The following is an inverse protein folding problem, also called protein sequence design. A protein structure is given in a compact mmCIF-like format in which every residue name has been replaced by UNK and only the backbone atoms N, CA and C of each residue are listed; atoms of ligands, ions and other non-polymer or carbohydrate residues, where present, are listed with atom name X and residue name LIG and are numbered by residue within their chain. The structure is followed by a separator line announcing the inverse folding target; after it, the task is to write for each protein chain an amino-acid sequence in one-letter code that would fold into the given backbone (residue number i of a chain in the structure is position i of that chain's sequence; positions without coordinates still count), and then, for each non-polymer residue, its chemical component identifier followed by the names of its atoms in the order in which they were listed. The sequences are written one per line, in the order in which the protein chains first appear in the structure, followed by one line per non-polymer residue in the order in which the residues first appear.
data_IF_661208952079
#
_entry.id   IF_661208952079
#
_cell.length_a   1.000
_cell.length_b   1.000
_cell.length_c   1.000
_cell.angle_alpha   90.00
_cell.angle_beta   90.00
_cell.angle_gamma   90.00
#
_symmetry.space_group_name_H-M   'P 1'
#
loop_
_entity.id
_entity.type
_entity.pdbx_description
1 polymer ?
#
# COMPACT_ATOMS: atom_id res chain seq x y z
N UNK A 1 24.81 -3.32 58.03
CA UNK A 1 25.56 -2.59 57.10
C UNK A 1 25.99 -3.45 56.00
N UNK A 2 24.44 -3.44 54.89
CA UNK A 2 24.64 -4.51 54.00
C UNK A 2 24.70 -3.79 52.85
N UNK A 3 25.33 -3.76 52.23
CA UNK A 3 25.57 -2.92 50.83
C UNK A 3 24.49 -3.78 50.09
N UNK A 4 23.66 -3.04 49.54
CA UNK A 4 22.42 -3.60 48.05
C UNK A 4 23.13 -2.70 47.35
N UNK A 5 24.19 -3.88 46.52
CA UNK A 5 24.33 -3.49 45.23
C UNK A 5 23.43 -3.15 44.39
N UNK A 6 22.84 -1.85 43.85
CA UNK A 6 22.08 -2.13 42.58
C UNK A 6 22.80 -2.51 41.67
N UNK A 7 22.30 -3.85 41.27
CA UNK A 7 22.15 -4.22 39.86
C UNK A 7 21.16 -4.17 39.92
N UNK A 8 21.49 -2.99 38.36
CA UNK A 8 21.01 -2.25 37.39
C UNK A 8 20.16 -3.14 36.98
N UNK A 9 18.79 -3.36 37.11
CA UNK A 9 17.71 -4.52 36.45
C UNK A 9 17.35 -3.93 35.12
N UNK A 10 17.83 -4.86 34.01
CA UNK A 10 17.75 -4.35 32.98
C UNK A 10 15.99 -4.35 32.54
N UNK A 11 15.18 -3.07 31.97
CA UNK A 11 13.76 -2.24 31.96
C UNK A 11 13.48 -3.10 30.49
N UNK A 12 12.53 -3.26 30.75
CA UNK A 12 11.74 -3.34 28.97
C UNK A 12 10.21 -2.23 29.22
N UNK A 13 10.11 -1.58 28.47
CA UNK A 13 9.00 -0.77 27.74
C UNK A 13 7.57 -1.15 27.18
N UNK A 14 6.59 -0.64 27.47
CA UNK A 14 5.84 -0.81 26.39
C UNK A 14 4.37 0.40 26.37
N UNK A 15 4.32 0.51 25.13
CA UNK A 15 3.91 1.93 24.86
C UNK A 15 2.13 1.02 24.27
N UNK A 16 1.14 1.89 25.25
CA UNK A 16 -0.28 1.55 24.26
C UNK A 16 -0.59 3.49 23.68
N UNK A 17 -1.03 3.56 22.52
CA UNK A 17 -0.95 4.66 21.62
C UNK A 17 -2.42 5.04 21.40
N UNK A 18 -3.02 6.29 21.95
CA UNK A 18 -4.53 6.65 21.46
C UNK A 18 -4.36 8.09 20.69
N UNK A 19 -5.14 8.66 20.25
CA UNK A 19 -5.06 10.05 19.50
C UNK A 19 -4.60 10.97 20.81
N UNK A 20 -4.81 11.58 21.49
CA UNK A 20 -4.73 12.57 22.54
C UNK A 20 -3.84 12.14 23.81
N UNK A 21 -3.64 10.42 23.78
CA UNK A 21 -2.60 10.08 24.77
C UNK A 21 -1.97 8.89 24.63
N UNK A 22 -0.95 8.78 24.95
CA UNK A 22 -0.20 7.58 25.13
C UNK A 22 0.16 7.09 26.44
N UNK A 23 -0.03 5.82 26.93
CA UNK A 23 -0.12 5.26 28.46
C UNK A 23 1.26 4.16 28.05
N UNK A 24 2.11 4.66 29.51
CA UNK A 24 3.47 4.36 28.71
C UNK A 24 3.53 3.17 30.14
N UNK A 25 4.25 1.91 30.71
CA UNK A 25 4.43 1.00 31.37
C UNK A 25 5.52 0.43 31.30
N UNK A 26 6.58 0.16 32.34
CA UNK A 26 7.57 -0.34 32.24
C UNK A 26 7.46 -1.57 33.10
N UNK A 27 8.13 -3.23 32.81
CA UNK A 27 8.34 -4.05 33.80
C UNK A 27 9.97 -4.41 33.79
N UNK A 28 10.08 -5.27 34.60
CA UNK A 28 11.70 -5.90 34.68
C UNK A 28 11.75 -7.19 33.74
N UNK A 29 13.51 -7.43 33.58
CA UNK A 29 13.41 -8.21 32.70
C UNK A 29 12.53 -9.55 33.22
N UNK A 30 12.61 -10.11 34.53
CA UNK A 30 11.51 -10.99 34.46
C UNK A 30 10.18 -10.93 34.58
N UNK A 31 9.88 -9.63 33.93
CA UNK A 31 8.15 -9.75 33.22
C UNK A 31 7.50 -9.28 34.58
N UNK A 32 7.43 -8.57 35.79
CA UNK A 32 7.06 -8.03 36.69
C UNK A 32 6.63 -6.43 36.58
N UNK A 33 6.07 -6.13 36.80
CA UNK A 33 5.24 -4.47 37.04
C UNK A 33 5.83 -3.79 37.53
N UNK A 34 6.57 -2.51 36.95
CA UNK A 34 7.51 -1.34 37.54
C UNK A 34 6.07 -0.74 37.87
N UNK A 35 5.85 -0.12 36.78
CA UNK A 35 5.01 1.33 37.11
C UNK A 35 4.53 1.50 35.58
N UNK A 36 3.78 2.52 35.69
CA UNK A 36 3.05 3.08 34.63
C UNK A 36 2.37 4.65 34.68
N UNK A 37 2.42 5.57 33.30
CA UNK A 37 1.65 6.61 33.49
C UNK A 37 1.41 7.10 31.70
N UNK A 38 0.24 7.61 31.95
CA UNK A 38 0.08 8.31 31.07
C UNK A 38 0.54 9.45 30.75
N UNK A 39 0.92 10.02 29.16
CA UNK A 39 1.42 11.41 28.53
C UNK A 39 0.60 11.84 27.52
N UNK A 40 0.48 12.96 27.25
CA UNK A 40 -0.15 13.86 26.05
C UNK A 40 1.04 13.39 24.24
N UNK A 41 -0.06 13.20 23.77
CA UNK A 41 0.58 13.15 22.49
C UNK A 41 1.01 14.31 21.94
N UNK A 42 1.84 15.12 22.68
CA UNK A 42 2.57 16.40 22.41
C UNK A 42 3.95 16.27 22.27
N UNK A 43 4.83 17.28 21.26
CA UNK A 43 6.40 16.59 21.43
C UNK A 43 6.98 16.85 22.71
N UNK A 44 6.41 17.69 23.63
CA UNK A 44 6.75 18.10 25.16
C UNK A 44 6.37 16.61 25.91
N UNK A 45 5.33 16.16 25.64
CA UNK A 45 4.79 14.73 26.27
C UNK A 45 5.44 13.52 25.89
N UNK A 46 5.66 13.23 24.45
CA UNK A 46 6.66 12.44 23.83
C UNK A 46 8.61 12.73 24.86
N UNK A 47 8.77 13.91 24.79
CA UNK A 47 10.15 13.93 25.62
C UNK A 47 9.67 13.37 27.45
N UNK A 48 8.53 14.10 28.01
CA UNK A 48 8.35 13.58 29.41
C UNK A 48 8.23 12.22 29.26
N UNK A 49 7.91 10.99 28.43
CA UNK A 49 7.66 9.65 27.89
C UNK A 49 9.02 8.71 28.13
N UNK A 50 9.62 9.62 27.64
CA UNK A 50 11.33 9.32 27.05
C UNK A 50 12.25 9.03 28.27
N UNK A 51 11.82 10.46 29.22
CA UNK A 51 12.72 11.05 30.40
C UNK A 51 11.99 9.91 31.81
N UNK A 52 10.61 9.89 31.61
CA UNK A 52 10.02 8.75 32.42
C UNK A 52 10.52 7.33 32.16
N UNK A 53 11.02 7.07 30.94
CA UNK A 53 11.07 5.67 30.87
C UNK A 53 12.25 5.84 31.33
N UNK A 54 13.63 6.76 30.82
CA UNK A 54 15.02 6.61 31.17
C UNK A 54 15.44 5.96 32.63
N UNK A 55 14.06 6.53 33.62
CA UNK A 55 14.45 6.66 34.91
C UNK A 55 14.49 5.43 35.94
N UNK A 56 13.72 4.82 35.34
CA UNK A 56 13.66 3.21 35.15
C UNK A 56 14.61 2.37 35.49
N UNK A 57 16.04 3.22 34.69
CA UNK A 57 17.26 2.18 34.61
C UNK A 57 17.61 1.94 33.07
N UNK A 58 18.34 1.24 33.26
CA UNK A 58 18.67 0.65 31.53
C UNK A 58 17.79 -0.13 30.84
N UNK A 59 17.05 0.34 29.77
CA UNK A 59 16.27 -0.09 28.89
C UNK A 59 16.40 -1.01 27.86
N UNK A 60 16.36 -2.23 27.41
CA UNK A 60 16.79 -3.15 26.71
C UNK A 60 15.83 -2.99 25.60
N UNK A 61 14.68 -2.71 25.31
CA UNK A 61 13.23 -2.00 24.30
C UNK A 61 12.71 -1.75 24.49
N UNK A 62 12.07 -1.18 23.99
CA UNK A 62 10.34 -0.29 24.02
C UNK A 62 9.40 -0.90 22.96
N UNK A 63 8.09 -1.83 23.27
CA UNK A 63 7.31 -2.16 22.57
C UNK A 63 6.26 -1.20 22.28
N UNK A 64 5.97 -0.80 21.08
CA UNK A 64 5.27 -0.05 20.72
C UNK A 64 3.84 -0.53 19.76
N UNK A 65 2.38 -0.63 20.20
CA UNK A 65 1.27 -0.84 19.55
C UNK A 65 1.40 0.36 18.39
N UNK A 66 1.16 -0.10 17.06
CA UNK A 66 0.53 1.05 16.20
C UNK A 66 1.78 2.14 15.85
N UNK A 67 2.10 1.59 15.39
CA UNK A 67 3.92 2.25 15.26
C UNK A 67 3.77 3.26 13.30
N UNK A 68 2.46 2.74 13.08
CA UNK A 68 2.28 3.47 11.71
C UNK A 68 0.94 4.24 11.96
N UNK A 69 0.66 4.18 12.85
CA UNK A 69 -1.00 5.51 13.37
C UNK A 69 -0.64 6.12 14.53
N UNK A 70 -1.36 6.02 15.86
CA UNK A 70 -1.40 6.78 16.83
C UNK A 70 0.33 6.82 17.60
N UNK A 71 1.33 6.00 17.16
CA UNK A 71 2.35 5.40 17.56
C UNK A 71 3.55 5.84 17.56
N UNK A 72 3.74 6.82 15.98
CA UNK A 72 4.65 7.15 15.58
C UNK A 72 5.26 8.36 15.42
N UNK A 73 4.49 9.34 16.35
CA UNK A 73 4.61 10.09 17.36
C UNK A 73 5.77 9.69 18.39
N UNK A 74 5.37 8.81 19.21
CA UNK A 74 6.33 8.44 20.46
C UNK A 74 7.39 7.45 19.88
N UNK A 75 7.41 6.62 19.03
CA UNK A 75 8.39 5.92 18.16
C UNK A 75 9.43 6.90 17.53
N UNK A 76 9.37 7.99 16.90
CA UNK A 76 10.08 8.93 16.52
C UNK A 76 10.79 9.39 17.84
N UNK A 77 10.15 9.87 18.88
CA UNK A 77 10.94 10.35 20.14
C UNK A 77 12.06 9.20 20.59
N UNK A 78 11.79 8.14 20.90
CA UNK A 78 11.94 6.79 21.24
C UNK A 78 13.12 6.76 20.54
N UNK A 79 12.96 6.95 19.12
CA UNK A 79 14.25 6.12 18.21
C UNK A 79 15.50 6.89 18.56
N UNK A 80 14.95 8.76 18.51
CA UNK A 80 15.94 10.01 18.50
C UNK A 80 16.69 9.69 19.75
N UNK A 81 15.81 9.30 20.95
CA UNK A 81 16.37 9.00 21.78
C UNK A 81 17.46 7.62 22.26
N UNK A 82 17.64 6.84 21.16
CA UNK A 82 18.43 5.62 21.00
C UNK A 82 17.91 4.52 21.53
N UNK A 83 16.93 4.53 21.72
CA UNK A 83 16.13 3.51 22.57
C UNK A 83 15.81 2.10 21.50
N UNK A 84 15.98 1.61 21.83
CA UNK A 84 15.35 0.33 20.59
C UNK A 84 13.78 0.23 20.69
N UNK A 85 13.38 0.46 19.44
CA UNK A 85 11.72 0.34 19.24
C UNK A 85 11.35 -1.11 18.48
N UNK A 86 10.42 -2.00 19.24
CA UNK A 86 9.74 -3.12 18.87
C UNK A 86 8.33 -2.81 18.22
N UNK A 87 8.17 -3.00 16.72
CA UNK A 87 6.46 -2.84 16.87
C UNK A 87 5.67 -4.44 17.34
N UNK A 88 4.65 -3.87 18.15
CA UNK A 88 4.04 -5.20 18.66
C UNK A 88 2.80 -5.11 17.66
N UNK A 89 2.64 -6.10 17.67
CA UNK A 89 1.07 -6.57 16.64
C UNK A 89 -0.31 -6.10 18.09
N UNK A 90 -1.11 -6.14 17.14
CA UNK A 90 -2.64 -5.99 18.13
C UNK A 90 -2.90 -7.71 18.39
N UNK A 91 -3.36 -7.76 19.36
CA UNK A 91 -3.83 -8.35 19.85
C UNK A 91 -5.09 -9.30 19.06
N UNK A 92 -5.17 -10.82 18.98
CA UNK A 92 -6.21 -11.11 18.33
C UNK A 92 -7.38 -10.85 19.40
N UNK A 93 -8.83 -10.57 18.99
CA UNK A 93 -10.19 -10.01 19.31
C UNK A 93 -10.22 -11.36 20.37
N UNK A 94 -10.03 -12.53 20.20
CA UNK A 94 -10.68 -13.85 21.39
C UNK A 94 -9.75 -13.64 22.86
N UNK A 95 -8.47 -13.13 22.67
CA UNK A 95 -7.82 -12.63 23.99
C UNK A 95 -8.15 -11.10 24.58
N UNK A 96 -8.79 -10.59 24.21
CA UNK A 96 -9.16 -8.84 24.55
C UNK A 96 -10.39 -9.23 25.46
N UNK A 97 -11.17 -10.60 25.15
CA UNK A 97 -12.79 -10.85 25.36
C UNK A 97 -12.65 -11.31 27.08
N UNK A 98 -11.50 -12.22 27.47
CA UNK A 98 -11.32 -12.57 28.55
C UNK A 98 -10.89 -11.87 29.74
N UNK A 99 -10.20 -10.50 29.10
CA UNK A 99 -9.39 -10.50 30.36
C UNK A 99 -9.49 -8.77 30.40
N UNK A 100 -10.70 -7.95 29.95
CA UNK A 100 -10.62 -6.49 29.87
C UNK A 100 -9.82 -5.71 28.79
N UNK A 101 -10.73 -4.60 28.42
CA UNK A 101 -9.66 -3.55 28.30
C UNK A 101 -9.60 -2.31 28.97
N UNK A 102 -7.63 -1.88 29.78
CA UNK A 102 -7.88 -0.73 30.46
C UNK A 102 -5.94 -0.58 30.02
N UNK A 103 -5.86 0.79 28.93
CA UNK A 103 -4.45 0.99 28.72
C UNK A 103 -3.39 1.06 29.05
N UNK A 104 -3.72 1.06 30.85
CA UNK A 104 -2.13 0.04 31.76
C UNK A 104 -2.30 -1.19 31.15
N UNK A 105 -3.06 -1.87 30.99
CA UNK A 105 -2.99 -3.85 30.93
C UNK A 105 -2.30 -3.89 29.11
N UNK A 106 -2.81 -2.95 28.47
CA UNK A 106 -2.42 -2.97 27.03
C UNK A 106 -0.77 -2.88 26.56
N UNK A 107 -0.54 -1.27 27.34
CA UNK A 107 1.04 -0.90 27.67
C UNK A 107 1.42 -2.32 28.22
N UNK A 108 1.37 -2.81 29.37
CA UNK A 108 2.10 -3.71 29.92
C UNK A 108 1.92 -5.17 29.23
N UNK A 109 1.13 -5.39 28.53
CA UNK A 109 1.04 -6.41 27.20
C UNK A 109 2.10 -6.12 26.24
N UNK A 110 2.25 -4.66 25.60
CA UNK A 110 3.42 -4.30 24.86
C UNK A 110 4.41 -4.80 25.16
N UNK A 111 4.87 -4.31 26.14
CA UNK A 111 6.14 -4.94 27.46
C UNK A 111 6.48 -6.29 27.04
N UNK A 112 5.84 -6.89 27.28
CA UNK A 112 5.25 -8.78 27.28
C UNK A 112 5.90 -9.00 26.78
N UNK A 113 5.36 -8.50 25.24
CA UNK A 113 5.77 -9.25 24.19
C UNK A 113 6.69 -9.30 23.60
N UNK A 114 7.68 -8.14 24.12
CA UNK A 114 8.94 -7.65 23.79
C UNK A 114 10.00 -8.85 24.20
N UNK A 115 9.82 -9.12 25.56
CA UNK A 115 10.20 -10.16 26.26
C UNK A 115 10.29 -11.60 25.82
N UNK A 116 9.00 -11.53 25.66
CA UNK A 116 8.51 -13.39 25.37
C UNK A 116 9.41 -13.31 23.44
N UNK A 117 10.02 -12.37 22.75
CA UNK A 117 10.29 -12.62 21.53
C UNK A 117 9.59 -12.43 20.54
N UNK A 118 7.90 -12.34 20.81
CA UNK A 118 6.51 -12.26 20.19
C UNK A 118 6.46 -11.18 19.22
N UNK A 119 7.09 -9.91 19.83
CA UNK A 119 7.76 -8.77 19.29
C UNK A 119 8.87 -8.89 19.08
N UNK A 120 8.92 -8.91 17.14
CA UNK A 120 10.44 -8.74 16.77
C UNK A 120 10.73 -7.76 15.85
N UNK A 121 9.60 -7.18 15.19
CA UNK A 121 9.47 -6.32 14.07
C UNK A 121 10.04 -4.85 14.16
N UNK A 122 11.15 -4.50 13.40
CA UNK A 122 11.58 -3.44 13.20
C UNK A 122 10.19 -2.11 12.80
N UNK A 123 9.97 -1.15 13.14
CA UNK A 123 8.78 -0.16 13.17
C UNK A 123 8.92 0.21 11.55
N UNK A 124 7.80 0.65 11.04
CA UNK A 124 7.76 1.25 9.44
C UNK A 124 8.58 2.35 9.99
N UNK A 125 9.57 3.01 9.12
CA UNK A 125 10.35 4.15 8.94
C UNK A 125 8.95 5.72 9.17
N UNK A 126 9.16 6.83 9.31
CA UNK A 126 8.07 7.69 9.11
C UNK A 126 8.24 8.45 7.61
N UNK A 127 9.30 7.89 6.89
CA UNK A 127 9.25 8.08 5.46
C UNK A 127 8.25 7.37 4.79
N UNK A 128 7.84 6.40 5.19
CA UNK A 128 6.64 5.64 4.46
C UNK A 128 5.00 6.63 4.41
N UNK A 129 4.94 7.24 5.52
CA UNK A 129 3.78 8.52 5.61
C UNK A 129 3.17 9.16 4.60
N UNK A 130 4.42 9.71 3.95
CA UNK A 130 3.56 10.87 2.96
C UNK A 130 2.82 10.11 2.01
N UNK A 131 3.78 8.51 1.38
CA UNK A 131 3.38 8.14 0.84
C UNK A 131 1.34 7.35 1.18
N UNK A 132 1.44 6.82 2.16
CA UNK A 132 0.22 6.56 2.69
C UNK A 132 -0.74 7.33 2.46
N UNK A 133 -0.63 8.61 3.04
CA UNK A 133 -1.18 9.63 2.98
C UNK A 133 -1.97 10.58 1.08
N UNK A 134 -1.11 10.41 0.50
CA UNK A 134 -1.22 10.16 -0.88
C UNK A 134 -2.92 8.91 -1.67
N UNK A 135 -2.00 7.53 -1.02
CA UNK A 135 -2.57 6.83 -1.46
C UNK A 135 -4.30 6.94 -0.64
N UNK A 136 -4.28 7.51 0.66
CA UNK A 136 -5.54 7.33 1.07
C UNK A 136 -6.06 8.57 0.49
N UNK A 137 -5.60 9.74 0.01
CA UNK A 137 -6.43 10.77 -0.41
C UNK A 137 -6.76 10.15 -1.79
N UNK A 138 -5.70 9.59 -2.83
CA UNK A 138 -6.34 8.98 -3.91
C UNK A 138 -7.34 8.30 -4.04
N UNK A 139 -7.28 7.14 -2.42
CA UNK A 139 -8.32 5.81 -3.25
C UNK A 139 -9.77 6.81 -2.53
N UNK A 140 -9.59 7.95 -1.70
CA UNK A 140 -10.78 8.73 -1.00
C UNK A 140 -11.52 9.13 -2.61
N UNK A 141 -10.50 9.85 -2.96
CA UNK A 141 -11.56 10.62 -4.53
C UNK A 141 -11.77 9.47 -5.54
N UNK A 142 -11.41 8.44 -5.72
CA UNK A 142 -11.55 7.39 -6.53
C UNK A 142 -12.85 7.15 -6.14
N UNK A 143 -13.35 6.58 -4.76
CA UNK A 143 -14.29 6.14 -4.67
C UNK A 143 -15.44 7.51 -4.61
N UNK A 144 -15.24 9.08 -4.57
CA UNK A 144 -16.34 10.07 -4.71
C UNK A 144 -16.41 9.81 -6.19
N UNK A 145 -15.74 9.72 -6.88
CA UNK A 145 -15.88 9.71 -8.37
C UNK A 145 -16.71 8.37 -8.85
N UNK A 146 -16.70 7.43 -8.19
CA UNK A 146 -17.64 6.64 -8.27
C UNK A 146 -19.09 6.33 -8.22
N UNK A 147 -19.00 7.45 -7.37
CA UNK A 147 -20.12 7.29 -6.64
C UNK A 147 -20.25 8.46 -7.06
N UNK A 148 -20.37 9.98 -7.39
CA UNK A 148 -20.63 10.88 -8.33
C UNK A 148 -21.38 10.14 -9.90
N UNK A 149 -20.59 9.16 -10.54
CA UNK A 149 -21.35 8.73 -11.61
C UNK A 149 -22.19 7.99 -11.69
N UNK A 150 -22.78 6.86 -10.68
CA UNK A 150 -23.59 6.22 -9.92
C UNK A 150 -25.00 7.13 -9.78
N UNK A 151 -24.38 8.16 -8.79
CA UNK A 151 -26.05 8.93 -9.30
C UNK A 151 -26.24 9.74 -10.10
N UNK A 152 -24.97 10.22 -11.21
CA UNK A 152 -25.83 10.90 -12.78
C UNK A 152 -26.66 9.71 -13.11
N UNK A 153 -26.22 8.02 -13.07
CA UNK A 153 -26.84 7.08 -13.77
C UNK A 153 -28.38 6.78 -13.35
N UNK A 154 -28.58 7.39 -11.67
CA UNK A 154 -29.72 6.74 -11.06
C UNK A 154 -30.46 8.15 -11.26
N UNK A 155 -30.12 9.51 -11.54
CA UNK A 155 -31.09 10.82 -11.95
C UNK A 155 -31.57 10.82 -12.91
N UNK A 156 -30.49 9.90 -13.99
CA UNK A 156 -30.89 10.05 -15.53
C UNK A 156 -32.21 8.74 -15.59
N UNK A 157 -32.03 8.53 -14.85
CA UNK A 157 -33.26 7.13 -14.89
C UNK A 157 -34.59 8.00 -14.73
N UNK A 158 -34.95 8.44 -13.81
CA UNK A 158 -35.82 9.24 -13.28
C UNK A 158 -35.96 10.63 -13.72
N UNK A 159 -35.25 11.38 -14.49
CA UNK A 159 -35.33 12.27 -15.63
C UNK A 159 -36.49 12.62 -16.26
N UNK A 160 -36.90 13.40 -16.91
CA UNK A 160 -37.75 13.65 -17.89
C UNK A 160 -37.46 13.39 -18.80
N UNK A 161 -38.36 12.68 -19.73
CA UNK A 161 -38.81 12.04 -20.94
C UNK A 161 -37.74 12.73 -22.02
N UNK A 162 -37.97 13.72 -22.44
CA UNK A 162 -37.06 15.07 -23.09
C UNK A 162 -35.40 14.97 -22.88
N UNK A 163 -35.51 15.06 -21.66
CA UNK A 163 -34.26 15.35 -21.23
C UNK A 163 -33.45 13.69 -21.01
N UNK A 164 -34.11 13.03 -20.63
CA UNK A 164 -33.34 11.32 -20.94
C UNK A 164 -33.03 10.98 -22.37
N UNK A 165 -34.30 10.82 -22.92
CA UNK A 165 -34.11 10.68 -24.36
C UNK A 165 -32.71 11.62 -25.46
N UNK A 166 -32.70 13.09 -24.74
CA UNK A 166 -31.37 14.05 -25.76
C UNK A 166 -30.17 13.35 -25.05
N UNK A 167 -30.12 12.50 -23.44
CA UNK A 167 -28.75 12.33 -23.62
C UNK A 167 -28.63 10.47 -23.43
N UNK A 168 -29.86 9.86 -24.02
CA UNK A 168 -29.83 8.57 -24.38
C UNK A 168 -28.33 8.49 -25.10
N UNK A 169 -27.81 7.13 -25.21
CA UNK A 169 -26.64 6.73 -25.50
C UNK A 169 -25.75 7.05 -26.15
N UNK A 170 -25.95 8.56 -25.35
CA UNK A 170 -24.13 9.09 -25.02
C UNK A 170 -22.79 8.76 -24.51
N UNK A 171 -21.28 8.06 -25.16
CA UNK A 171 -20.55 7.60 -24.34
C UNK A 171 -20.32 8.23 -23.14
N UNK A 172 -20.01 7.55 -22.12
CA UNK A 172 -19.46 8.43 -20.92
C UNK A 172 -19.22 9.39 -20.64
N UNK A 173 -17.83 9.67 -21.43
CA UNK A 173 -17.30 10.82 -22.00
C UNK A 173 -17.75 12.26 -22.65
N UNK A 174 -18.61 11.51 -23.24
CA UNK A 174 -19.49 12.97 -23.95
C UNK A 174 -20.70 13.24 -23.13
N UNK A 175 -21.28 12.11 -22.28
CA UNK A 175 -22.51 12.30 -21.28
C UNK A 175 -21.98 13.33 -20.55
N UNK A 176 -20.90 13.11 -19.90
CA UNK A 176 -19.81 14.15 -18.62
C UNK A 176 -19.54 15.14 -19.00
N UNK A 177 -19.10 15.40 -20.43
CA UNK A 177 -18.75 16.54 -20.92
C UNK A 177 -20.29 17.37 -21.45
N UNK A 178 -21.41 17.18 -22.02
CA UNK A 178 -22.11 17.91 -21.96
C UNK A 178 -23.09 17.86 -21.01
N UNK A 179 -22.94 17.30 -19.76
CA UNK A 179 -23.59 17.54 -18.45
C UNK A 179 -23.11 18.55 -17.56
N UNK A 180 -21.61 18.59 -17.37
CA UNK A 180 -20.43 19.61 -16.95
C UNK A 180 -20.72 20.78 -17.85
N UNK A 181 -21.27 21.35 -19.34
CA UNK A 181 -21.13 22.24 -20.06
C UNK A 181 -22.45 22.97 -20.08
N UNK A 182 -23.90 21.68 -19.66
CA UNK A 182 -25.49 22.44 -19.92
C UNK A 182 -25.24 23.81 -18.73
N UNK A 183 -26.64 24.29 -19.31
CA UNK A 183 -27.20 25.40 -18.92
C UNK A 183 -28.76 25.36 -17.87
N UNK A 184 -28.73 25.14 -16.88
CA UNK A 184 -29.69 24.74 -16.63
C UNK A 184 -30.52 26.10 -16.64
N UNK A 185 -30.24 26.83 -16.16
CA UNK A 185 -30.93 28.53 -16.46
C UNK A 185 -31.43 29.01 -17.71
N UNK A 186 -31.15 27.82 -18.87
CA UNK A 186 -31.94 28.43 -20.52
C UNK A 186 -32.85 27.21 -20.61
N UNK A 187 -33.49 26.29 -19.46
CA UNK A 187 -34.23 25.50 -19.14
C UNK A 187 -35.61 26.16 -19.16
N UNK A 188 -36.77 26.22 -19.91
CA UNK A 188 -38.21 26.71 -19.41
C UNK A 188 -38.58 25.91 -18.18
N UNK A 189 -38.94 24.49 -18.41
CA UNK A 189 -39.61 23.87 -17.38
C UNK A 189 -38.07 23.90 -15.91
N UNK A 190 -39.40 24.44 -14.69
CA UNK A 190 -38.06 24.74 -13.94
C UNK A 190 -37.64 23.27 -13.17
N UNK A 191 -38.79 21.86 -13.08
CA UNK A 191 -38.54 20.53 -12.52
C UNK A 191 -36.96 19.84 -13.52
N UNK A 192 -37.10 19.92 -15.24
CA UNK A 192 -36.24 20.12 -15.77
C UNK A 192 -34.76 20.83 -15.37
N UNK A 193 -34.70 22.02 -14.88
CA UNK A 193 -33.68 22.92 -14.89
C UNK A 193 -32.94 22.27 -13.72
N UNK A 194 -33.88 22.07 -12.70
CA UNK A 194 -33.48 21.50 -11.08
C UNK A 194 -32.71 20.24 -11.33
N UNK A 195 -33.00 19.58 -12.03
CA UNK A 195 -32.82 18.01 -12.65
C UNK A 195 -31.34 18.22 -13.31
N UNK A 196 -31.15 18.96 -14.19
CA UNK A 196 -30.26 19.02 -15.24
C UNK A 196 -28.98 20.11 -13.90
N UNK A 197 -29.37 20.56 -13.33
CA UNK A 197 -28.76 21.92 -12.31
C UNK A 197 -27.30 20.43 -11.57
N UNK A 198 -28.63 19.54 -11.07
CA UNK A 198 -27.79 18.55 -9.87
C UNK A 198 -27.38 17.33 -10.58
N UNK A 199 -27.87 17.53 -12.13
CA UNK A 199 -26.39 16.46 -12.85
C UNK A 199 -25.28 17.16 -13.35
N UNK A 200 -25.44 18.40 -13.95
CA UNK A 200 -24.08 19.74 -13.97
C UNK A 200 -23.39 19.44 -12.91
N UNK A 201 -23.68 19.64 -11.36
CA UNK A 201 -22.58 19.72 -10.04
C UNK A 201 -22.36 18.34 -10.15
N UNK A 202 -22.55 17.27 -10.30
CA UNK A 202 -22.36 15.67 -9.96
C UNK A 202 -21.30 15.39 -11.10
N UNK A 203 -21.80 15.85 -12.37
CA UNK A 203 -20.79 16.04 -13.65
C UNK A 203 -19.28 16.81 -13.72
N UNK A 204 -19.57 17.93 -13.26
CA UNK A 204 -18.54 18.96 -12.70
C UNK A 204 -17.56 18.18 -11.37
N UNK A 205 -17.75 17.78 -10.32
CA UNK A 205 -17.40 16.86 -9.25
C UNK A 205 -16.50 16.19 -9.42
N UNK A 206 -17.05 15.01 -10.70
CA UNK A 206 -16.46 13.62 -11.33
C UNK A 206 -15.54 14.17 -11.95
N UNK A 207 -15.28 15.25 -12.78
CA UNK A 207 -14.24 15.90 -13.42
C UNK A 207 -13.29 16.33 -12.49
N UNK A 208 -13.81 17.23 -11.50
CA UNK A 208 -12.55 17.73 -10.33
C UNK A 208 -12.16 16.58 -9.27
N UNK A 209 -12.84 15.76 -9.16
CA UNK A 209 -12.13 14.45 -8.62
C UNK A 209 -11.33 13.75 -9.80
N UNK A 210 -11.62 13.89 -11.47
CA UNK A 210 -10.41 12.74 -12.10
C UNK A 210 -9.14 14.11 -11.92
N UNK A 211 -8.81 14.94 -12.05
CA UNK A 211 -8.37 15.84 -11.75
C UNK A 211 -7.23 15.89 -10.68
N UNK A 212 -7.69 15.52 -9.52
CA UNK A 212 -7.25 15.39 -8.05
C UNK A 212 -6.93 14.19 -8.16
N UNK A 213 -7.22 13.20 -9.15
CA UNK A 213 -6.14 11.69 -8.91
C UNK A 213 -5.46 11.82 -9.48
N UNK A 214 -5.10 12.68 -11.03
CA UNK A 214 -4.47 12.54 -12.16
C UNK A 214 -3.00 12.70 -11.14
N UNK A 215 -3.10 13.98 -10.25
CA UNK A 215 -2.04 14.68 -9.81
C UNK A 215 -1.33 13.85 -8.25
N UNK A 216 -2.31 13.38 -7.84
CA UNK A 216 -1.84 12.36 -6.57
C UNK A 216 -1.35 11.08 -7.17
N UNK A 217 -1.88 10.52 -8.21
CA UNK A 217 -1.01 9.51 -9.09
C UNK A 217 0.29 10.14 -9.57
N UNK A 218 0.75 10.83 -9.87
CA UNK A 218 1.96 11.55 -10.27
C UNK A 218 2.75 11.69 -8.99
N UNK A 219 2.37 12.49 -7.73
CA UNK A 219 3.03 12.09 -6.80
C UNK A 219 3.69 11.03 -6.36
N UNK A 220 2.32 9.66 -6.33
CA UNK A 220 2.93 8.66 -5.85
C UNK A 220 3.90 7.65 -6.80
N UNK A 221 3.63 8.04 -8.31
CA UNK A 221 4.74 7.44 -9.12
C UNK A 221 6.61 8.02 -8.63
N UNK A 222 6.56 9.81 -8.56
CA UNK A 222 7.75 9.82 -8.56
C UNK A 222 8.47 9.32 -6.76
N UNK A 223 7.76 9.54 -5.42
CA UNK A 223 7.45 8.79 -4.64
C UNK A 223 8.10 7.26 -4.56
N UNK A 224 7.17 6.74 -5.04
CA UNK A 224 7.43 5.11 -5.48
C UNK A 224 8.39 4.87 -6.17
N UNK A 225 9.01 5.79 -7.30
CA UNK A 225 10.46 5.53 -7.61
C UNK A 225 11.68 5.43 -7.28
N UNK A 226 10.92 6.90 -6.14
CA UNK A 226 12.31 7.20 -5.67
C UNK A 226 12.63 6.26 -4.69
N UNK A 227 11.55 5.79 -3.82
CA UNK A 227 11.70 4.72 -2.55
C UNK A 227 12.22 3.59 -3.08
N UNK A 228 11.72 2.50 -4.13
CA UNK A 228 12.22 1.52 -4.72
C UNK A 228 11.92 1.59 -6.32
N UNK A 229 12.80 1.90 -7.04
CA UNK A 229 12.66 1.60 -8.64
C UNK A 229 12.29 0.18 -9.50
N UNK A 230 13.20 -0.49 -8.75
CA UNK A 230 13.38 -2.15 -8.98
C UNK A 230 11.87 -2.52 -9.13
N UNK A 231 10.67 -2.05 -8.06
CA UNK A 231 9.41 -2.66 -7.57
C UNK A 231 8.65 -2.02 -8.87
N UNK A 232 8.91 -1.30 -9.17
CA UNK A 232 8.30 -0.40 -10.45
C UNK A 232 8.23 -1.10 -11.64
N UNK A 233 9.51 -1.66 -11.87
CA UNK A 233 10.08 -2.40 -13.17
C UNK A 233 9.63 -4.14 -13.08
N UNK A 234 8.59 -4.37 -12.02
CA UNK A 234 8.13 -5.51 -12.03
C UNK A 234 6.83 -5.39 -12.53
N UNK A 235 6.88 -6.24 -14.15
CA UNK A 235 5.35 -6.35 -14.98
C UNK A 235 4.16 -6.53 -14.24
N UNK A 236 3.28 -5.43 -14.26
CA UNK A 236 1.86 -5.13 -13.88
C UNK A 236 2.03 -4.31 -12.48
N UNK A 237 3.19 -4.02 -11.77
CA UNK A 237 3.26 -3.02 -10.72
C UNK A 237 3.22 -1.73 -11.18
N UNK A 238 2.13 -1.15 -11.54
CA UNK A 238 2.01 0.41 -11.55
C UNK A 238 2.55 1.22 -10.18
N UNK A 239 2.30 2.83 -10.47
CA UNK A 239 2.78 3.72 -9.13
C UNK A 239 2.01 3.19 -8.42
N UNK A 240 0.60 3.05 -8.29
CA UNK A 240 -0.78 3.08 -7.11
C UNK A 240 -0.27 1.57 -6.74
N UNK A 241 0.20 1.06 -7.50
CA UNK A 241 0.27 -0.68 -6.79
C UNK A 241 1.58 -0.82 -6.41
N UNK A 242 2.84 -0.33 -6.47
CA UNK A 242 3.56 0.00 -6.07
C UNK A 242 3.85 0.61 -4.52
N UNK A 243 2.77 1.63 -4.51
CA UNK A 243 2.63 2.67 -3.45
C UNK A 243 2.24 1.51 -2.23
N UNK A 244 1.02 0.92 -3.09
CA UNK A 244 0.34 0.32 -1.92
C UNK A 244 1.01 -0.94 -0.92
N UNK A 245 2.17 -1.86 -1.90
CA UNK A 245 3.30 -2.80 -1.71
C UNK A 245 3.97 -1.69 -0.73
N UNK A 246 4.81 -0.75 -0.91
CA UNK A 246 5.44 -0.42 0.16
C UNK A 246 4.86 0.30 1.08
N UNK A 247 4.04 0.82 1.19
CA UNK A 247 3.02 0.97 2.83
C UNK A 247 2.79 -0.19 3.31
N UNK A 248 2.75 -1.29 2.73
CA UNK A 248 2.34 -2.45 3.50
C UNK A 248 3.56 -3.28 3.78
N UNK A 249 4.74 -3.26 3.22
CA UNK A 249 6.02 -3.65 3.42
C UNK A 249 6.62 -2.86 4.67
N UNK A 250 6.46 -1.78 4.29
CA UNK A 250 7.12 -0.71 4.87
C UNK A 250 9.11 -0.36 3.80
N UNK A 251 9.45 0.71 4.28
CA UNK A 251 10.90 1.18 3.75
C UNK A 251 12.27 0.73 4.12
N UNK A 252 11.71 -0.37 5.29
CA UNK A 252 12.96 -0.78 6.06
C UNK A 252 12.55 -2.45 5.55
N UNK A 253 14.16 -2.59 4.84
CA UNK A 253 14.29 -3.98 4.12
C UNK A 253 14.24 -5.03 5.22
N UNK A 254 14.99 -4.11 6.17
CA UNK A 254 15.31 -5.61 6.97
C UNK A 254 14.27 -5.50 7.68
N UNK A 255 13.19 -5.38 8.19
CA UNK A 255 11.92 -6.15 8.36
C UNK A 255 10.79 -7.35 8.27
N UNK A 256 11.67 -7.30 6.63
CA UNK A 256 11.40 -8.13 5.77
C UNK A 256 12.08 -10.16 6.22
N UNK A 257 11.88 -10.31 7.04
CA UNK A 257 12.57 -11.47 7.73
C UNK A 257 12.66 -12.48 6.16
N UNK A 258 11.73 -12.56 5.47
CA UNK A 258 11.57 -13.67 4.46
C UNK A 258 10.63 -13.44 3.29
N UNK A 259 10.58 -14.38 2.27
CA UNK A 259 9.67 -14.44 1.11
C UNK A 259 8.10 -15.03 1.97
N UNK A 260 8.45 -15.77 3.09
CA UNK A 260 7.36 -16.43 3.47
C UNK A 260 6.51 -15.36 4.52
N UNK A 261 7.36 -15.10 5.18
CA UNK A 261 6.53 -13.80 5.92
C UNK A 261 6.02 -12.89 5.32
N UNK A 262 6.27 -12.16 4.18
CA UNK A 262 6.01 -11.14 3.22
C UNK A 262 4.53 -12.28 3.04
N UNK A 263 4.97 -12.99 2.04
CA UNK A 263 3.07 -13.69 1.85
C UNK A 263 2.44 -13.98 3.16
N UNK A 264 2.89 -13.90 4.00
CA UNK A 264 1.65 -14.28 4.96
C UNK A 264 1.07 -12.47 5.50
N UNK A 265 2.11 -11.76 5.58
CA UNK A 265 1.64 -10.43 5.84
C UNK A 265 0.60 -10.33 4.44
N UNK A 266 0.76 -10.68 3.09
CA UNK A 266 0.11 -9.83 2.12
C UNK A 266 -1.07 -10.85 2.14
N UNK A 267 -1.29 -12.06 2.89
CA UNK A 267 -2.65 -12.95 3.30
C UNK A 267 -2.67 -13.85 1.86
N UNK A 268 -1.65 -14.31 1.71
CA UNK A 268 -1.53 -15.19 0.37
C UNK A 268 -0.41 -16.93 0.41
N UNK A 269 0.47 -16.85 1.93
CA UNK A 269 1.11 -17.91 2.27
C UNK A 269 -0.34 -19.23 2.41
N UNK A 270 0.18 -20.22 2.28
CA UNK A 270 -1.02 -21.27 2.42
C UNK A 270 -0.95 -21.61 3.77
N UNK A 271 -2.01 -21.90 3.82
CA UNK A 271 -2.24 -22.54 5.39
C UNK A 271 -2.91 -24.46 5.07
N UNK A 272 -1.60 -24.80 5.70
CA UNK A 272 -2.14 -26.00 5.73
C UNK A 272 -3.15 -26.99 6.37
N UNK A 273 -4.34 -28.03 6.15
CA UNK A 273 -5.40 -28.02 6.77
C UNK A 273 -5.18 -29.90 6.24
N UNK A 274 -4.28 -30.60 7.24
CA UNK A 274 -4.21 -31.29 7.18
C UNK A 274 -4.48 -32.87 7.89
N UNK A 275 -5.26 -33.50 7.73
CA UNK A 275 -6.27 -34.44 8.53
C UNK A 275 -5.65 -36.08 8.34
N UNK A 276 -4.86 -36.67 8.66
CA UNK A 276 -4.19 -37.85 8.21
C UNK A 276 -4.11 -38.26 7.03
N UNK A 277 -4.86 -38.86 5.80
CA UNK A 277 -4.22 -39.09 4.70
C UNK A 277 -4.60 -37.93 3.42
N UNK A 278 -5.00 -36.77 3.53
CA UNK A 278 -5.39 -35.74 3.12
C UNK A 278 -4.80 -34.67 3.42
N UNK A 279 -3.65 -33.99 2.79
CA UNK A 279 -2.62 -32.69 2.10
C UNK A 279 -4.00 -32.01 1.43
N UNK A 280 -4.00 -30.90 2.15
CA UNK A 280 -5.11 -29.62 1.66
C UNK A 280 -4.53 -28.57 2.63
N UNK A 281 -4.83 -27.18 1.87
CA UNK A 281 -4.02 -25.79 1.92
C UNK A 281 -5.88 -25.22 2.01
N UNK A 282 -5.95 -24.29 2.78
CA UNK A 282 -6.26 -23.15 2.66
C UNK A 282 -5.94 -21.77 2.36
N UNK A 283 -6.76 -20.80 2.26
CA UNK A 283 -6.39 -19.55 2.13
C UNK A 283 -6.40 -18.86 3.23
N UNK A 284 -5.43 -17.74 3.92
CA UNK A 284 -5.19 -16.99 4.86
C UNK A 284 -6.22 -16.02 4.39
N UNK A 285 -7.04 -16.03 5.37
CA UNK A 285 -7.85 -14.97 5.36
C UNK A 285 -7.58 -13.61 6.55
N UNK A 286 -5.95 -13.78 7.04
CA UNK A 286 -5.30 -12.81 7.75
C UNK A 286 -4.61 -11.82 6.57
N UNK A 287 -3.56 -10.69 7.61
CA UNK A 287 -2.90 -10.44 6.35
C UNK A 287 -3.79 -8.78 5.92
N UNK A 288 -2.68 -8.25 4.95
CA UNK A 288 -3.46 -6.50 4.42
C UNK A 288 -3.88 -7.04 3.17
N UNK A 289 -5.49 -6.49 3.47
CA UNK A 289 -5.93 -6.61 2.32
C UNK A 289 -5.95 -5.92 0.86
N UNK A 290 -5.42 -4.68 1.61
CA UNK A 290 -4.79 -4.09 0.29
C UNK A 290 -3.70 -4.36 -0.42
N UNK A 291 -2.75 -5.17 0.30
CA UNK A 291 -1.25 -5.81 -0.74
C UNK A 291 -2.28 -7.32 -0.95
N UNK A 292 -3.46 -7.95 -0.76
CA UNK A 292 -3.39 -8.64 -1.15
C UNK A 292 -4.46 -8.68 -2.89
N UNK A 293 -5.20 -7.62 -2.85
CA UNK A 293 -6.00 -6.79 -3.79
C UNK A 293 -4.95 -6.38 -4.42
N UNK A 294 -3.68 -6.11 -4.58
CA UNK A 294 -2.40 -5.39 -5.49
C UNK A 294 -2.24 -6.33 -6.06
N UNK A 295 -1.62 -7.60 -5.35
CA UNK A 295 -0.81 -8.56 -5.99
C UNK A 295 -2.31 -9.40 -6.86
N UNK A 296 -3.70 -9.46 -6.45
CA UNK A 296 -4.36 -9.90 -7.12
C UNK A 296 -4.61 -9.51 -8.51
N UNK A 297 -4.50 -7.47 -8.68
CA UNK A 297 -4.10 -6.84 -9.84
C UNK A 297 -2.96 -7.20 -10.56
N UNK A 298 -2.15 -7.60 -10.04
CA UNK A 298 -1.22 -7.63 -10.64
C UNK A 298 -1.15 -8.96 -11.32
N UNK A 299 -1.53 -9.94 -10.73
CA UNK A 299 -1.59 -11.47 -11.90
C UNK A 299 -3.27 -10.63 -12.80
N UNK A 300 -3.62 -10.44 -12.34
CA UNK A 300 -5.30 -9.77 -13.33
C UNK A 300 -4.41 -8.92 -14.80
N UNK A 301 -3.76 -8.46 -14.72
CA UNK A 301 -2.45 -7.49 -15.66
C UNK A 301 -2.05 -8.34 -16.53
N UNK A 302 -1.06 -9.77 -15.80
CA UNK A 302 -0.43 -10.44 -16.33
C UNK A 302 -1.47 -11.83 -17.24
N UNK A 303 -2.57 -11.66 -16.72
CA UNK A 303 -3.31 -12.54 -17.70
C UNK A 303 -4.06 -11.77 -19.29
N UNK A 304 -3.78 -10.53 -18.98
CA UNK A 304 -4.14 -10.24 -20.39
C UNK A 304 -2.92 -10.01 -20.96
N UNK A 305 -1.73 -9.32 -20.56
CA UNK A 305 -0.39 -8.92 -21.34
C UNK A 305 0.51 -9.50 -20.90
N UNK A 306 1.18 -10.98 -20.08
CA UNK A 306 1.97 -11.79 -20.09
C UNK A 306 1.56 -13.21 -20.68
N UNK A 307 2.08 -13.76 -22.16
CA UNK A 307 1.46 -14.63 -22.36
C UNK A 307 2.35 -16.07 -21.50
N UNK A 308 2.89 -16.06 -20.58
CA UNK A 308 3.38 -16.59 -19.92
C UNK A 308 2.79 -17.67 -18.80
N UNK A 309 1.60 -16.18 -18.65
CA UNK A 309 1.09 -16.41 -17.47
C UNK A 309 -1.01 -17.17 -17.61
N UNK A 310 -1.22 -16.98 -18.89
CA UNK A 310 -2.44 -17.83 -19.21
C UNK A 310 -2.21 -19.34 -19.24
N UNK A 311 -0.68 -19.05 -20.58
CA UNK A 311 -0.71 -20.90 -20.57
C UNK A 311 -0.38 -21.48 -18.76
N UNK A 312 0.41 -20.99 -18.49
CA UNK A 312 0.44 -21.91 -16.48
C UNK A 312 -1.00 -21.99 -16.19
N UNK A 313 -2.06 -20.95 -16.10
CA UNK A 313 -2.99 -21.37 -15.92
C UNK A 313 -3.93 -22.31 -16.84
N UNK A 314 -3.92 -22.16 -17.47
CA UNK A 314 -4.34 -23.36 -18.24
C UNK A 314 -3.65 -24.70 -18.43
N UNK A 315 -2.40 -24.57 -18.13
CA UNK A 315 -1.74 -26.15 -17.73
C UNK A 315 -2.33 -26.44 -16.23
N UNK A 316 -2.42 -25.91 -15.32
CA UNK A 316 -2.68 -25.85 -14.01
C UNK A 316 -4.78 -26.36 -14.28
N UNK A 317 -5.29 -25.75 -15.15
CA UNK A 317 -6.67 -26.17 -15.57
C UNK A 317 -6.98 -27.61 -15.72
N UNK A 318 -6.11 -27.84 -17.02
CA UNK A 318 -6.19 -29.16 -17.40
C UNK A 318 -5.74 -30.38 -16.30
N UNK A 319 -4.76 -30.05 -15.40
CA UNK A 319 -4.10 -30.70 -14.31
C UNK A 319 -5.65 -30.93 -13.40
N UNK A 320 -6.69 -30.14 -13.50
CA UNK A 320 -7.85 -30.74 -12.63
C UNK A 320 -7.52 -29.19 -11.60
N UNK A 321 -6.84 -28.68 -11.25
CA UNK A 321 -6.64 -27.25 -10.71
C UNK A 321 -8.04 -25.83 -10.70
N UNK A 322 -8.55 -25.83 -9.72
CA UNK A 322 -10.02 -24.93 -9.50
C UNK A 322 -9.07 -23.20 -10.09
N UNK A 323 -9.63 -22.42 -10.81
CA UNK A 323 -9.39 -21.34 -11.12
C UNK A 323 -8.77 -20.55 -9.62
N UNK A 324 -9.70 -20.69 -9.01
CA UNK A 324 -9.17 -19.76 -7.20
C UNK A 324 -7.68 -20.27 -7.17
N UNK A 325 -7.55 -21.99 -7.32
CA UNK A 325 -6.07 -22.20 -6.58
C UNK A 325 -4.91 -21.59 -7.61
N UNK A 326 -5.19 -22.11 -8.52
CA UNK A 326 -4.50 -21.36 -9.97
C UNK A 326 -4.22 -19.68 -9.41
N UNK A 327 -5.15 -18.89 -8.88
CA UNK A 327 -4.53 -17.32 -8.81
C UNK A 327 -4.03 -17.49 -7.32
N UNK A 328 -3.99 -18.25 -6.74
CA UNK A 328 -3.70 -18.45 -5.38
C UNK A 328 -2.07 -18.72 -5.63
N UNK A 329 -1.63 -19.39 -6.60
CA UNK A 329 -0.41 -19.67 -6.81
C UNK A 329 0.14 -18.68 -7.39
N UNK A 330 -0.65 -18.13 -8.14
CA UNK A 330 0.28 -16.81 -9.16
C UNK A 330 0.12 -16.09 -7.86
N UNK A 331 -0.54 -15.54 -6.86
CA UNK A 331 -0.23 -14.69 -6.55
C UNK A 331 0.70 -14.83 -5.13
N UNK A 332 1.09 -16.02 -4.89
CA UNK A 332 2.03 -16.45 -3.97
C UNK A 332 3.96 -16.41 -5.00
N UNK A 333 3.56 -16.78 -6.04
CA UNK A 333 4.62 -16.36 -7.03
C UNK A 333 4.94 -14.95 -7.10
N UNK A 334 4.42 -13.66 -7.52
CA UNK A 334 3.92 -12.77 -7.53
C UNK A 334 4.88 -12.16 -6.26
N UNK A 335 4.59 -12.75 -4.89
CA UNK A 335 4.69 -12.07 -3.63
C UNK A 335 6.35 -12.33 -3.45
N UNK A 336 6.48 -13.48 -4.11
CA UNK A 336 7.77 -13.71 -4.15
C UNK A 336 8.63 -13.05 -4.72
N UNK A 337 8.32 -12.49 -6.25
CA UNK A 337 9.05 -11.69 -6.96
C UNK A 337 9.42 -10.24 -6.04
N UNK A 338 8.14 -9.58 -5.88
CA UNK A 338 7.88 -8.44 -5.04
C UNK A 338 9.14 -8.63 -3.67
N UNK A 339 8.82 -9.79 -3.35
CA UNK A 339 9.74 -9.53 -1.78
C UNK A 339 11.14 -9.34 -2.49
N UNK A 340 11.69 -10.20 -3.42
CA UNK A 340 12.97 -9.99 -4.19
C UNK A 340 13.23 -8.17 -3.92
N UNK A 341 12.65 -7.85 -5.02
CA UNK A 341 12.56 -6.00 -4.92
C UNK A 341 12.57 -5.46 -4.12
N UNK A 342 11.83 -5.44 -3.03
CA UNK A 342 12.25 -5.12 -1.65
C UNK A 342 13.10 -5.29 -0.80
N UNK A 343 13.65 -6.25 -0.84
CA UNK A 343 14.86 -6.45 -0.05
C UNK A 343 16.01 -6.59 -1.08
N UNK A 344 15.89 -5.55 -1.98
CA UNK A 344 17.28 -4.70 -3.33
C UNK A 344 18.00 -6.00 -3.75
N UNK A 345 16.96 -7.76 -4.18
CA UNK A 345 17.97 -8.46 -4.80
C UNK A 345 17.27 -8.72 -5.76
N UNK A 346 16.89 -7.63 -7.11
CA UNK A 346 16.89 -7.52 -8.07
C UNK A 346 17.83 -6.33 -8.51
N UNK A 347 18.42 -6.55 -9.60
CA UNK A 347 18.93 -6.00 -10.90
C UNK A 347 17.83 -5.17 -11.51
N UNK A 348 17.86 -3.98 -11.80
CA UNK A 348 16.97 -3.47 -12.53
C UNK A 348 17.70 -3.18 -13.86
N UNK A 349 16.97 -3.33 -14.94
CA UNK A 349 17.96 -2.99 -15.86
C UNK A 349 17.75 -1.13 -16.09
N UNK A 350 18.37 -0.16 -16.69
CA UNK A 350 18.69 1.01 -16.48
C UNK A 350 18.46 1.35 -18.43
N UNK A 351 17.73 1.89 -18.76
CA UNK A 351 16.92 2.30 -20.07
C UNK A 351 17.14 3.87 -19.99
N UNK A 352 17.68 4.88 -19.99
CA UNK A 352 17.64 6.01 -19.36
C UNK A 352 19.06 6.52 -20.24
N UNK A 353 19.67 5.16 -21.03
CA UNK A 353 20.26 5.84 -22.51
C UNK A 353 19.70 6.11 -23.81
N UNK A 354 18.33 5.31 -23.96
CA UNK A 354 17.86 4.74 -25.13
C UNK A 354 17.78 6.43 -26.19
N UNK A 355 17.00 6.97 -24.96
CA UNK A 355 16.72 8.40 -25.46
C UNK A 355 17.61 8.94 -25.80
N UNK A 356 18.92 9.41 -25.32
CA UNK A 356 20.01 10.37 -25.40
C UNK A 356 20.92 9.60 -26.97
N UNK A 357 20.83 8.31 -26.76
CA UNK A 357 20.79 7.18 -27.87
C UNK A 357 20.41 7.62 -29.42
N UNK A 358 18.94 7.35 -29.32
CA UNK A 358 18.49 7.63 -30.24
C UNK A 358 18.13 9.12 -30.66
N UNK A 359 18.74 10.17 -30.11
CA UNK A 359 18.45 11.51 -30.18
C UNK A 359 19.76 11.55 -31.43
N UNK A 360 20.98 11.51 -30.92
CA UNK A 360 22.63 11.57 -31.08
C UNK A 360 22.84 11.12 -32.52
N UNK A 361 21.33 10.16 -32.95
CA UNK A 361 21.59 9.38 -34.57
C UNK A 361 20.62 10.05 -35.52
N UNK A 362 19.75 10.63 -35.01
CA UNK A 362 18.50 11.55 -35.21
C UNK A 362 17.50 10.81 -35.59
N UNK A 363 17.19 10.04 -35.12
CA UNK A 363 16.35 9.01 -35.29
C UNK A 363 14.89 9.88 -34.27
N UNK A 364 13.86 9.66 -35.09
CA UNK A 364 12.52 9.98 -34.86
C UNK A 364 11.62 8.86 -34.00
N UNK A 365 10.99 8.84 -32.87
CA UNK A 365 10.20 8.16 -32.06
C UNK A 365 9.07 6.89 -33.42
N UNK A 366 8.99 7.60 -34.31
CA UNK A 366 8.04 7.28 -35.35
C UNK A 366 8.57 6.35 -35.97
N UNK A 367 10.45 6.13 -36.37
CA UNK A 367 10.87 5.41 -36.89
C UNK A 367 11.08 4.22 -36.28
N UNK A 368 11.83 4.26 -35.03
CA UNK A 368 11.37 3.32 -34.12
C UNK A 368 10.32 2.60 -33.91
N UNK A 369 9.26 3.21 -33.98
CA UNK A 369 7.70 2.61 -33.79
C UNK A 369 7.17 1.72 -34.87
N UNK A 370 8.30 2.43 -36.22
CA UNK A 370 7.69 1.26 -37.02
C UNK A 370 8.92 0.29 -37.56
N UNK A 371 9.95 0.48 -36.95
CA UNK A 371 11.06 -0.58 -36.83
C UNK A 371 10.31 -1.53 -35.99
N UNK A 372 10.00 -1.61 -35.00
CA UNK A 372 9.21 -2.56 -33.92
C UNK A 372 8.26 -3.35 -34.43
N UNK A 373 7.40 -2.31 -35.17
CA UNK A 373 5.77 -2.27 -35.20
C UNK A 373 4.70 -2.46 -34.14
N UNK A 374 5.72 -1.53 -33.36
CA UNK A 374 4.36 -0.62 -32.34
C UNK A 374 4.45 0.51 -32.34
N UNK A 375 3.43 1.22 -31.01
CA UNK A 375 3.22 2.76 -31.08
C UNK A 375 4.08 3.19 -30.48
N UNK A 376 4.07 4.50 -31.24
CA UNK A 376 5.05 5.96 -30.94
C UNK A 376 5.32 6.22 -29.66
N UNK A 377 3.99 6.20 -28.61
CA UNK A 377 3.71 6.25 -27.49
C UNK A 377 4.32 4.75 -26.93
N UNK A 378 4.42 4.03 -27.41
CA UNK A 378 5.07 2.58 -27.05
C UNK A 378 6.76 3.28 -26.39
N UNK A 379 7.71 3.42 -27.30
CA UNK A 379 8.52 3.52 -27.36
C UNK A 379 9.09 4.78 -26.25
N UNK A 380 8.09 6.17 -26.73
CA UNK A 380 8.55 6.74 -25.68
C UNK A 380 7.98 6.75 -24.21
N UNK A 381 6.77 5.69 -23.78
CA UNK A 381 6.64 5.30 -22.16
C UNK A 381 7.92 4.44 -21.72
N UNK A 382 8.75 3.64 -22.65
CA UNK A 382 10.47 2.70 -22.39
C UNK A 382 11.07 3.91 -22.00
N UNK A 383 11.59 5.08 -22.99
CA UNK A 383 12.33 5.37 -22.92
C UNK A 383 12.44 6.77 -21.42
N UNK A 384 10.94 7.15 -21.13
CA UNK A 384 10.68 7.55 -19.97
C UNK A 384 10.83 6.96 -18.59
N UNK A 385 11.22 5.25 -18.45
CA UNK A 385 11.06 4.64 -17.83
C UNK A 385 9.49 4.40 -16.68
N UNK A 386 8.41 4.67 -17.78
CA UNK A 386 6.70 5.12 -17.39
C UNK A 386 6.50 3.51 -17.55
N UNK A 387 6.76 2.89 -18.68
CA UNK A 387 6.84 1.34 -19.01
C UNK A 387 8.27 0.65 -19.34
N UNK A 388 7.74 -0.46 -18.39
CA UNK A 388 8.80 -1.31 -18.45
C UNK A 388 8.68 -2.20 -19.29
N UNK A 389 9.08 -2.60 -20.71
CA UNK A 389 9.12 -3.55 -21.74
C UNK A 389 10.78 -3.82 -21.96
N UNK A 390 11.42 -4.64 -21.21
CA UNK A 390 12.85 -5.46 -21.25
C UNK A 390 13.64 -5.75 -22.69
N UNK A 391 12.18 -6.85 -23.00
CA UNK A 391 12.63 -7.34 -23.90
C UNK A 391 12.84 -6.28 -25.68
N UNK A 392 11.70 -5.92 -25.39
CA UNK A 392 12.21 -4.68 -26.50
C UNK A 392 13.18 -3.35 -26.28
N UNK A 393 12.87 -3.42 -25.37
CA UNK A 393 14.26 -1.88 -24.82
C UNK A 393 15.69 -2.26 -25.31
N UNK A 394 16.10 -3.97 -24.77
CA UNK A 394 17.08 -4.41 -25.03
C UNK A 394 17.13 -4.88 -26.64
N UNK A 395 16.10 -5.00 -27.51
CA UNK A 395 16.22 -4.99 -29.01
C UNK A 395 16.15 -3.82 -29.44
N UNK A 396 15.82 -2.77 -28.89
CA UNK A 396 16.03 -0.97 -29.11
C UNK A 396 17.34 -0.62 -29.16
N UNK A 397 18.12 -1.11 -28.05
CA UNK A 397 19.01 -0.82 -27.47
C UNK A 397 20.34 -1.28 -28.82
N UNK A 398 20.51 -2.47 -29.12
CA UNK A 398 20.75 -3.32 -29.98
C UNK A 398 20.30 -2.92 -31.11
N UNK A 399 19.69 -2.16 -31.48
CA UNK A 399 19.63 -1.92 -32.93
C UNK A 399 19.91 -0.72 -32.81
N UNK A 400 19.70 -0.11 -32.00
CA UNK A 400 20.38 1.52 -31.80
C UNK A 400 22.23 1.32 -32.06
N UNK A 401 22.58 0.35 -31.74
CA UNK A 401 24.29 0.55 -31.69
C UNK A 401 24.48 -0.21 -32.95
N UNK A 402 23.69 -1.28 -33.31
CA UNK A 402 23.67 -1.14 -35.00
C UNK A 402 23.58 -0.51 -35.92
N UNK A 403 22.66 0.68 -36.20
CA UNK A 403 22.16 1.66 -37.07
C UNK A 403 23.37 3.13 -36.73
#
# INVERSE_FOLDING_TARGET
MTNESSVGTDAVGGVDSHKDTVHVAVITCTGRPVDDQEFPTTAAGYRQAVAWLGGHGPLQAVGVEGTSSYGTGICAALTKAGVIVVEVNRTRAAERRKRGKTDPLDAYRAARSVLSGEAGTDPKRASIEPLRALNVARRSAVKAQQAAWRQIGSLLVNAPAPLRDRLRGLPRAALLSTLASSRPGQVNDPDEADILFALRTLAQRHRDLAEQITALEERLQARAAAANPALLAIKGVGPVIGAQLLITAGDNPDRLRSSASFAALCGTAPIPVSSGRTDRYRLSRGGDRAANAALHHIVKVRMTYDPTTPAYRDTRLERGWTKKAVYRALKRAVAREIYRALVGRCDVPDYTDLRPARQAKNITLTQVAHHFAVWPMHISTIERGTRRDDTLANAYRDWLTAA
#
